data_IF_281166631723
#
_entry.id   IF_281166631723
#
_cell.length_a   1.000
_cell.length_b   1.000
_cell.length_c   1.000
_cell.angle_alpha   90.00
_cell.angle_beta   90.00
_cell.angle_gamma   90.00
#
_symmetry.space_group_name_H-M   'P 1'
#
loop_
_entity.id
_entity.type
_entity.pdbx_description
1 polymer ?
#
# COMPACT_ATOMS: atom_id res chain seq x y z
N UNK A 1 19.36 -1.69 23.81
CA UNK A 1 20.14 -0.16 23.86
C UNK A 1 20.68 0.09 21.92
N UNK A 2 21.16 -0.20 21.53
CA UNK A 2 21.52 0.57 19.85
C UNK A 2 20.32 0.81 19.47
N UNK A 3 19.59 -0.58 19.29
CA UNK A 3 18.06 -0.69 18.30
C UNK A 3 17.08 0.02 19.09
N UNK A 4 17.22 1.04 20.09
CA UNK A 4 16.33 1.69 20.98
C UNK A 4 16.52 2.65 20.73
N UNK A 5 17.88 3.45 20.52
CA UNK A 5 18.12 4.53 20.33
C UNK A 5 17.97 5.03 18.85
N UNK A 6 18.25 4.05 17.68
CA UNK A 6 17.90 4.68 16.81
C UNK A 6 16.28 4.33 16.31
N UNK A 7 15.26 3.68 16.77
CA UNK A 7 14.16 3.57 17.25
C UNK A 7 13.84 5.14 17.65
N UNK A 8 14.44 5.72 18.43
CA UNK A 8 14.05 7.08 19.33
C UNK A 8 14.48 8.27 17.87
N UNK A 9 15.46 8.18 17.80
CA UNK A 9 15.80 9.20 16.71
C UNK A 9 15.31 9.00 15.75
N UNK A 10 14.94 8.07 15.28
CA UNK A 10 13.89 8.01 14.03
C UNK A 10 12.77 8.91 14.38
N UNK A 11 11.87 9.07 15.33
CA UNK A 11 10.68 9.04 15.60
C UNK A 11 10.68 10.21 16.13
N UNK A 12 12.03 11.00 16.80
CA UNK A 12 12.10 12.49 17.11
C UNK A 12 12.05 13.24 15.27
N UNK A 13 13.09 12.88 14.55
CA UNK A 13 13.55 13.04 13.14
C UNK A 13 12.04 13.16 12.10
N UNK A 14 10.99 12.30 12.66
CA UNK A 14 10.13 11.72 11.85
C UNK A 14 9.29 12.64 12.62
N UNK A 15 9.10 13.35 14.16
CA UNK A 15 8.06 14.46 14.77
C UNK A 15 8.45 15.36 14.58
N UNK A 16 9.78 16.03 14.09
CA UNK A 16 10.33 17.00 13.88
C UNK A 16 9.89 17.49 12.34
N UNK A 17 10.37 16.59 11.56
CA UNK A 17 9.91 16.31 9.83
C UNK A 17 8.25 17.12 9.98
N UNK A 18 7.47 15.98 10.48
CA UNK A 18 5.94 16.52 10.74
C UNK A 18 5.32 17.64 11.19
N UNK A 19 5.98 18.19 12.08
CA UNK A 19 6.17 19.21 12.85
C UNK A 19 6.62 20.63 11.74
N UNK A 20 7.70 20.45 11.29
CA UNK A 20 8.33 21.72 10.38
C UNK A 20 7.09 21.59 8.95
N UNK A 21 6.82 20.69 8.76
CA UNK A 21 6.14 20.46 7.07
C UNK A 21 4.76 20.93 7.49
N UNK A 22 4.01 21.01 8.57
CA UNK A 22 2.94 21.49 9.34
C UNK A 22 1.58 19.99 8.83
N UNK A 23 2.40 19.03 8.80
CA UNK A 23 1.43 18.06 9.36
C UNK A 23 1.57 17.72 10.07
N UNK A 24 2.02 17.54 11.68
CA UNK A 24 1.21 17.34 12.73
C UNK A 24 -0.17 18.15 13.09
N UNK A 25 0.73 19.34 12.93
CA UNK A 25 -1.29 19.91 13.30
C UNK A 25 -2.32 19.88 12.59
N UNK A 26 -2.09 19.34 11.16
CA UNK A 26 -3.20 18.94 10.78
C UNK A 26 -3.84 17.80 10.95
N UNK A 27 -2.48 16.89 11.34
CA UNK A 27 -3.09 15.41 11.81
C UNK A 27 -4.03 15.24 13.00
N UNK A 28 -2.98 16.48 13.95
CA UNK A 28 -4.18 16.47 15.37
C UNK A 28 -5.41 17.37 15.33
N UNK A 29 -5.51 18.48 14.41
CA UNK A 29 -6.81 18.82 13.92
C UNK A 29 -7.66 17.90 13.28
N UNK A 30 -7.55 17.12 12.57
CA UNK A 30 -8.14 15.81 11.77
C UNK A 30 -8.60 14.41 12.90
N UNK A 31 -7.68 14.54 14.28
CA UNK A 31 -7.78 13.39 15.34
C UNK A 31 -8.97 14.09 16.09
N UNK A 32 -8.77 15.71 16.19
CA UNK A 32 -9.37 16.35 17.28
C UNK A 32 -10.77 16.51 16.69
N UNK A 33 -11.20 16.90 15.43
CA UNK A 33 -12.26 16.68 15.11
C UNK A 33 -13.20 15.41 14.69
N UNK A 34 -12.19 14.58 14.40
CA UNK A 34 -12.48 12.99 14.50
C UNK A 34 -13.50 12.36 16.16
N UNK A 35 -12.28 13.01 16.89
CA UNK A 35 -12.82 12.75 18.71
C UNK A 35 -14.16 13.43 19.01
N UNK A 36 -14.45 14.73 18.54
CA UNK A 36 -15.80 15.50 18.98
C UNK A 36 -16.91 14.99 18.26
N UNK A 37 -16.61 15.31 16.73
CA UNK A 37 -17.79 14.71 15.84
C UNK A 37 -17.76 13.00 15.76
N UNK A 38 -17.10 12.15 16.16
CA UNK A 38 -17.08 11.12 15.57
C UNK A 38 -17.64 10.38 16.66
N UNK A 39 -17.81 10.41 17.87
CA UNK A 39 -18.70 9.88 18.97
C UNK A 39 -19.88 10.02 18.92
N UNK A 40 -20.29 10.75 18.25
CA UNK A 40 -22.11 11.11 18.03
C UNK A 40 -22.34 10.04 16.76
N UNK A 41 -21.56 10.60 15.67
CA UNK A 41 -21.39 9.38 14.37
C UNK A 41 -21.32 8.12 14.66
N UNK A 42 -20.85 7.45 15.71
CA UNK A 42 -20.96 6.35 15.92
C UNK A 42 -22.61 5.54 16.05
N UNK A 43 -23.25 5.86 17.17
CA UNK A 43 -24.55 5.53 17.31
C UNK A 43 -25.29 6.23 15.88
N UNK A 44 -25.25 7.26 15.64
CA UNK A 44 -25.98 7.17 14.26
C UNK A 44 -26.22 6.14 13.26
N UNK A 45 -24.52 6.10 12.21
CA UNK A 45 -24.65 5.39 11.92
C UNK A 45 -25.14 3.73 12.33
N UNK A 46 -24.53 3.27 13.31
CA UNK A 46 -24.99 1.95 13.90
C UNK A 46 -26.87 1.63 13.85
N UNK A 47 -27.76 3.14 14.07
CA UNK A 47 -28.93 2.91 14.38
C UNK A 47 -29.77 2.97 12.61
N UNK A 48 -28.73 3.67 11.72
CA UNK A 48 -28.88 3.39 10.28
C UNK A 48 -28.96 2.16 9.77
N UNK A 49 -27.40 1.42 10.09
CA UNK A 49 -27.61 0.18 9.75
C UNK A 49 -28.65 -1.03 10.50
N UNK A 50 -29.11 -0.46 11.74
CA UNK A 50 -29.76 -1.40 12.22
C UNK A 50 -31.37 -1.65 11.69
N UNK A 51 -31.74 -0.42 11.10
CA UNK A 51 -33.03 -0.30 10.74
C UNK A 51 -33.09 -0.63 9.42
N UNK A 52 -31.59 -0.67 8.22
CA UNK A 52 -31.42 -1.12 7.30
C UNK A 52 -31.87 -2.58 7.59
N UNK A 53 -30.85 -3.49 8.56
CA UNK A 53 -30.92 -4.58 9.09
C UNK A 53 -32.14 -5.39 9.26
N UNK A 54 -33.27 -4.54 10.11
CA UNK A 54 -34.00 -4.80 10.31
C UNK A 54 -35.50 -4.63 9.00
N UNK A 55 -35.12 -3.96 8.60
CA UNK A 55 -36.23 -3.62 7.01
C UNK A 55 -35.81 -4.59 6.33
N UNK A 56 -34.77 -5.48 5.48
CA UNK A 56 -34.18 -6.44 4.76
C UNK A 56 -34.49 -7.87 5.51
N UNK A 57 -35.31 -8.47 4.55
CA UNK A 57 -35.79 -9.99 4.59
C UNK A 57 -34.67 -11.17 4.12
N UNK A 58 -33.86 -11.34 4.86
CA UNK A 58 -32.41 -11.75 4.57
C UNK A 58 -32.50 -13.07 4.60
N UNK A 59 -33.88 -13.68 4.56
CA UNK A 59 -34.62 -15.33 4.91
C UNK A 59 -34.60 -15.41 3.25
N UNK A 60 -34.35 -14.72 2.12
CA UNK A 60 -34.51 -15.09 0.67
C UNK A 60 -33.37 -15.38 0.50
N UNK A 61 -33.60 -16.20 -0.66
CA UNK A 61 -32.73 -17.11 -1.68
C UNK A 61 -31.71 -15.94 -2.12
N UNK A 62 -31.96 -15.26 -2.90
CA UNK A 62 -31.28 -13.86 -3.24
C UNK A 62 -29.87 -13.82 -2.64
N UNK A 63 -29.83 -13.93 -1.09
CA UNK A 63 -29.23 -13.21 -0.37
C UNK A 63 -27.95 -14.85 -0.48
N UNK A 64 -28.56 -15.81 -0.30
CA UNK A 64 -27.48 -17.47 -0.56
C UNK A 64 -27.02 -17.28 -1.82
N UNK A 65 -27.39 -16.77 -3.16
CA UNK A 65 -26.39 -16.67 -4.09
C UNK A 65 -25.57 -15.43 -4.27
N UNK A 66 -26.41 -14.14 -3.53
CA UNK A 66 -25.12 -13.31 -3.58
C UNK A 66 -24.45 -13.64 -2.71
N UNK A 67 -24.49 -14.63 -1.45
CA UNK A 67 -22.88 -14.82 -0.68
C UNK A 67 -22.53 -15.83 -1.30
N UNK A 68 -22.77 -16.75 -2.09
CA UNK A 68 -21.95 -17.63 -3.04
C UNK A 68 -21.37 -17.03 -3.90
N UNK A 69 -22.10 -15.65 -4.67
CA UNK A 69 -21.00 -14.89 -5.79
C UNK A 69 -19.91 -14.20 -4.98
N UNK A 70 -20.18 -13.59 -3.93
CA UNK A 70 -18.73 -13.01 -3.29
C UNK A 70 -17.74 -14.11 -2.99
N UNK A 71 -18.62 -15.67 -2.67
CA UNK A 71 -17.24 -16.63 -1.92
C UNK A 71 -16.28 -16.54 -3.14
N UNK A 72 -17.13 -17.18 -4.51
CA UNK A 72 -16.30 -16.93 -5.50
C UNK A 72 -15.31 -16.08 -5.56
N UNK A 73 -15.73 -14.54 -6.06
CA UNK A 73 -15.25 -13.54 -6.31
C UNK A 73 -13.70 -13.65 -5.46
N UNK A 74 -14.00 -13.70 -3.98
CA UNK A 74 -12.84 -13.62 -3.06
C UNK A 74 -11.86 -14.66 -3.21
N UNK A 75 -12.80 -16.02 -3.71
CA UNK A 75 -11.65 -17.46 -3.48
C UNK A 75 -10.70 -16.58 -5.02
N UNK A 76 -11.21 -16.32 -6.12
CA UNK A 76 -10.90 -16.45 -7.23
C UNK A 76 -9.70 -14.65 -7.23
N UNK A 77 -10.10 -14.44 -6.59
CA UNK A 77 -9.12 -12.87 -6.32
C UNK A 77 -7.64 -13.61 -5.58
N UNK A 78 -8.31 -14.75 -4.47
CA UNK A 78 -6.89 -15.04 -3.76
C UNK A 78 -5.73 -16.15 -4.53
N UNK A 79 -6.76 -16.90 -5.62
CA UNK A 79 -6.06 -17.43 -6.34
C UNK A 79 -5.24 -16.89 -7.49
N UNK A 80 -5.44 -16.14 -8.16
CA UNK A 80 -4.77 -15.40 -9.02
C UNK A 80 -4.15 -14.08 -8.68
N UNK A 81 -3.98 -13.98 -6.87
CA UNK A 81 -3.01 -12.91 -6.56
C UNK A 81 -2.25 -14.01 -6.14
N UNK A 82 -2.38 -14.94 -5.51
CA UNK A 82 -1.37 -15.90 -4.70
C UNK A 82 0.14 -15.63 -5.25
N UNK A 83 1.21 -15.35 -4.40
CA UNK A 83 2.58 -15.05 -5.15
C UNK A 83 2.43 -14.51 -6.30
N UNK A 84 1.36 -13.52 -6.84
CA UNK A 84 1.66 -12.64 -8.42
C UNK A 84 2.56 -11.43 -8.30
N UNK A 85 2.85 -10.91 -9.47
CA UNK A 85 3.56 -10.12 -9.94
C UNK A 85 2.76 -8.48 -9.44
N UNK A 86 2.59 -7.50 -9.09
CA UNK A 86 2.31 -6.52 -8.87
C UNK A 86 1.40 -5.56 -10.12
N UNK A 87 2.06 -6.27 -11.52
CA UNK A 87 0.84 -6.13 -12.67
C UNK A 87 -0.15 -6.79 -12.69
N UNK A 88 -0.25 -8.34 -12.12
CA UNK A 88 -0.98 -9.35 -12.55
C UNK A 88 -2.38 -9.06 -11.08
N UNK A 89 -1.41 -8.26 -10.47
CA UNK A 89 -2.48 -7.64 -9.15
C UNK A 89 -3.05 -6.85 -9.25
N UNK A 90 -2.78 -5.99 -10.30
CA UNK A 90 -3.12 -4.64 -10.53
C UNK A 90 -4.31 -5.15 -11.46
N UNK A 91 -4.06 -5.68 -12.73
CA UNK A 91 -5.16 -6.16 -13.63
C UNK A 91 -6.43 -7.09 -12.74
N UNK A 92 -6.36 -7.79 -11.93
CA UNK A 92 -7.14 -8.28 -11.28
C UNK A 92 -7.82 -7.04 -10.40
N UNK A 93 -7.12 -6.21 -9.66
CA UNK A 93 -8.30 -5.23 -8.80
C UNK A 93 -8.76 -4.38 -10.35
N UNK A 94 -8.32 -4.28 -11.66
CA UNK A 94 -9.18 -3.54 -12.02
C UNK A 94 -10.25 -4.12 -12.59
N UNK A 95 -10.43 -5.36 -12.68
CA UNK A 95 -11.13 -6.11 -12.75
C UNK A 95 -12.76 -6.31 -11.89
N UNK A 96 -11.93 -6.73 -10.62
CA UNK A 96 -12.82 -6.50 -9.26
C UNK A 96 -13.71 -4.87 -9.14
N UNK A 97 -12.73 -3.64 -9.28
CA UNK A 97 -13.47 -2.03 -9.53
C UNK A 97 -14.07 -2.16 -11.23
N UNK A 98 -13.98 -2.93 -11.68
CA UNK A 98 -14.91 -2.77 -12.93
C UNK A 98 -16.18 -3.52 -12.25
N UNK A 99 -16.00 -4.49 -11.55
CA UNK A 99 -17.56 -4.89 -11.28
C UNK A 99 -17.46 -4.67 -10.11
N UNK A 100 -17.33 -3.86 -9.29
CA UNK A 100 -18.08 -2.40 -8.30
C UNK A 100 -18.37 -1.46 -9.27
N UNK A 101 -18.36 -0.79 -10.32
CA UNK A 101 -18.80 0.11 -11.19
C UNK A 101 -20.40 -0.41 -11.76
N UNK A 102 -20.19 -1.76 -11.77
CA UNK A 102 -21.56 -2.40 -12.67
C UNK A 102 -22.60 -2.77 -11.87
N UNK A 103 -22.35 -1.95 -10.53
CA UNK A 103 -23.61 -1.69 -9.63
C UNK A 103 -24.62 -0.64 -10.18
N UNK A 104 -24.53 0.05 -10.80
CA UNK A 104 -25.20 0.97 -10.68
C UNK A 104 -26.21 0.34 -11.62
N UNK A 105 -26.09 -0.18 -12.70
CA UNK A 105 -26.69 -1.10 -14.35
C UNK A 105 -27.08 -2.32 -13.60
N UNK A 106 -26.69 -2.93 -12.45
CA UNK A 106 -27.36 -4.50 -11.55
C UNK A 106 -28.50 -3.66 -11.15
N UNK A 107 -28.57 -2.77 -10.44
CA UNK A 107 -29.64 -1.92 -9.44
C UNK A 107 -30.55 -1.89 -10.18
N UNK A 108 -30.51 -0.84 -11.54
CA UNK A 108 -31.79 -0.58 -12.67
C UNK A 108 -32.40 -1.82 -13.24
N UNK A 109 -31.57 -2.88 -13.23
CA UNK A 109 -31.55 -3.73 -13.79
C UNK A 109 -32.95 -4.79 -13.10
N UNK A 110 -32.65 -4.44 -11.66
CA UNK A 110 -32.71 -5.04 -10.76
C UNK A 110 -33.87 -4.46 -10.36
N UNK A 111 -34.06 -3.24 -10.27
CA UNK A 111 -35.32 -2.82 -10.14
C UNK A 111 -36.45 -2.91 -10.88
N UNK A 112 -36.20 -3.18 -12.51
CA UNK A 112 -36.77 -3.51 -13.59
C UNK A 112 -37.34 -5.39 -13.19
N UNK A 113 -36.54 -6.21 -12.98
CA UNK A 113 -37.25 -7.16 -12.78
C UNK A 113 -36.94 -8.02 -10.89
N UNK A 114 -37.48 -7.24 -10.63
CA UNK A 114 -37.94 -7.37 -8.84
C UNK A 114 -38.76 -8.79 -8.77
N UNK A 115 -39.52 -8.93 -9.39
CA UNK A 115 -40.68 -10.00 -9.04
C UNK A 115 -40.36 -11.38 -9.48
N UNK A 116 -39.23 -11.25 -10.50
CA UNK A 116 -38.83 -12.63 -10.37
C UNK A 116 -37.47 -13.27 -9.60
N UNK A 117 -36.46 -11.86 -9.42
CA UNK A 117 -35.10 -12.41 -8.38
C UNK A 117 -35.58 -12.59 -6.78
N UNK A 118 -36.58 -11.68 -6.47
CA UNK A 118 -37.18 -12.26 -4.65
C UNK A 118 -38.49 -13.02 -4.72
N UNK A 119 -38.47 -13.66 -4.10
CA UNK A 119 -39.49 -14.98 -3.96
C UNK A 119 -40.42 -14.40 -3.28
N UNK A 120 -40.64 -13.52 -2.40
CA UNK A 120 -41.85 -12.52 -1.67
C UNK A 120 -42.49 -11.39 -2.82
N UNK A 121 -43.35 -11.94 -2.73
CA UNK A 121 -44.54 -11.12 -4.11
C UNK A 121 -44.28 -9.42 -3.08
N UNK A 122 -44.06 -8.70 -4.15
CA UNK A 122 -44.40 -7.09 -4.30
C UNK A 122 -42.85 -6.77 -3.51
N UNK A 123 -41.96 -6.93 -3.00
CA UNK A 123 -41.00 -6.91 -2.43
C UNK A 123 -40.24 -6.32 -3.46
N UNK A 124 -39.14 -5.11 -3.45
CA UNK A 124 -38.31 -4.57 -3.72
C UNK A 124 -37.28 -3.80 -3.13
N UNK A 125 -36.29 -4.50 -2.95
CA UNK A 125 -35.36 -3.75 -2.41
C UNK A 125 -34.40 -2.46 -3.35
N UNK A 126 -34.53 -2.33 -4.50
CA UNK A 126 -33.87 -2.00 -5.45
C UNK A 126 -34.29 -0.40 -5.43
N UNK A 127 -33.83 0.33 -4.78
CA UNK A 127 -34.54 1.42 -4.98
C UNK A 127 -33.59 2.69 -5.93
N UNK A 128 -33.99 3.55 -6.41
CA UNK A 128 -33.46 4.91 -7.25
C UNK A 128 -31.35 5.52 -6.51
N UNK A 129 -32.19 5.16 -5.84
CA UNK A 129 -30.16 6.10 -5.09
C UNK A 129 -29.61 5.16 -5.09
N UNK A 130 -29.75 3.16 -4.93
CA UNK A 130 -29.17 2.12 -5.09
C UNK A 130 -28.51 1.89 -3.81
N UNK A 131 -28.99 2.26 -2.65
CA UNK A 131 -28.75 2.17 -1.45
C UNK A 131 -28.33 0.23 -1.26
N UNK A 132 -29.47 -0.27 -0.98
CA UNK A 132 -29.51 -1.71 -1.46
C UNK A 132 -28.35 -2.09 -1.90
N UNK A 133 -28.15 -2.21 -3.34
CA UNK A 133 -27.05 -2.61 -3.81
C UNK A 133 -25.78 -2.56 -3.18
N UNK A 134 -25.21 -0.92 -2.58
CA UNK A 134 -24.30 -0.14 -2.36
C UNK A 134 -23.78 -1.06 -1.11
N UNK A 135 -24.59 -1.31 -0.23
CA UNK A 135 -24.49 -2.21 0.97
C UNK A 135 -24.11 -3.09 0.82
N UNK A 136 -25.20 -4.38 -0.15
CA UNK A 136 -24.96 -5.49 -0.42
C UNK A 136 -23.67 -6.41 -1.47
N UNK A 137 -23.69 -5.46 -2.26
CA UNK A 137 -22.61 -6.11 -3.45
C UNK A 137 -21.38 -5.04 -3.47
N UNK A 138 -21.52 -3.73 -3.87
CA UNK A 138 -20.58 -2.93 -4.30
C UNK A 138 -19.40 -2.44 -2.63
N UNK A 139 -19.93 -2.48 -1.72
CA UNK A 139 -19.02 -2.92 -0.43
C UNK A 139 -18.59 -3.49 -0.31
N UNK A 140 -19.16 -4.87 0.07
CA UNK A 140 -18.06 -6.02 -0.31
C UNK A 140 -16.99 -6.17 -1.52
N UNK A 141 -16.98 -5.88 -2.13
CA UNK A 141 -16.33 -6.17 -3.81
C UNK A 141 -15.29 -4.22 -3.42
N UNK A 142 -15.71 -3.57 -2.78
CA UNK A 142 -15.00 -2.13 -2.69
C UNK A 142 -14.16 -2.62 -1.85
N UNK A 143 -13.93 -3.40 -0.79
CA UNK A 143 -13.36 -3.78 0.64
C UNK A 143 -11.75 -4.79 0.05
N UNK A 144 -12.45 -5.75 -1.20
CA UNK A 144 -12.08 -6.72 -1.87
C UNK A 144 -10.44 -5.61 -2.48
N UNK A 145 -10.99 -4.33 -3.18
CA UNK A 145 -10.27 -3.77 -3.95
C UNK A 145 -9.50 -3.30 -3.02
N UNK A 146 -9.80 -2.54 -2.18
CA UNK A 146 -9.05 -2.12 -0.85
C UNK A 146 -7.72 -2.70 -0.70
N UNK A 147 -7.93 -3.84 -0.28
CA UNK A 147 -7.04 -4.80 0.39
C UNK A 147 -5.82 -4.98 -0.67
N UNK A 148 -6.69 -5.01 -2.80
CA UNK A 148 -5.55 -5.29 -3.28
C UNK A 148 -4.49 -3.88 -3.63
N UNK A 149 -5.34 -2.87 -3.41
CA UNK A 149 -4.60 -1.62 -3.98
C UNK A 149 -3.51 -1.73 -2.44
N UNK A 150 -4.09 -1.98 -1.01
CA UNK A 150 -3.01 -2.09 0.21
C UNK A 150 -1.97 -3.19 -0.66
N UNK A 151 -2.03 -4.30 -1.11
CA UNK A 151 -0.92 -5.06 -1.61
C UNK A 151 -0.49 -4.45 -2.45
N UNK A 152 -0.82 -3.85 -3.38
CA UNK A 152 0.26 -3.02 -5.03
C UNK A 152 0.89 -2.22 -3.77
N UNK A 153 0.16 -1.49 -3.09
CA UNK A 153 1.25 -0.51 -2.23
C UNK A 153 2.29 -0.48 -1.45
N UNK A 154 2.30 -2.03 -0.96
CA UNK A 154 3.12 -2.46 -0.37
C UNK A 154 4.55 -3.43 -1.21
N UNK A 155 3.70 -4.04 -1.79
CA UNK A 155 5.11 -4.20 -3.33
C UNK A 155 5.71 -2.98 -3.46
N UNK A 156 4.81 -2.21 -4.03
CA UNK A 156 5.51 -0.71 -4.45
C UNK A 156 6.77 -0.30 -3.74
N UNK A 157 6.45 -0.35 -2.23
CA UNK A 157 7.33 0.47 -1.29
C UNK A 157 8.61 -0.59 -1.37
N UNK A 158 8.40 -1.73 -1.12
CA UNK A 158 9.46 -2.54 -0.81
C UNK A 158 10.58 -3.04 -2.18
N UNK A 159 10.12 -2.18 -3.05
CA UNK A 159 10.97 -2.42 -4.57
C UNK A 159 11.62 -1.22 -4.81
N UNK A 160 10.52 0.12 -4.04
CA UNK A 160 11.67 1.26 -4.08
C UNK A 160 12.37 0.98 -3.05
N UNK A 161 12.70 0.50 -1.82
CA UNK A 161 12.92 0.18 -0.70
C UNK A 161 14.26 -0.59 -0.82
N UNK A 162 14.29 -1.52 -1.92
CA UNK A 162 15.24 -2.23 -2.27
C UNK A 162 16.13 -1.85 -3.53
N UNK A 163 15.22 -0.98 -4.61
CA UNK A 163 16.02 0.01 -5.23
C UNK A 163 17.07 0.53 -4.55
N UNK A 164 16.56 1.42 -3.88
CA UNK A 164 17.34 2.52 -2.76
C UNK A 164 18.57 1.55 -2.37
N UNK A 165 18.37 0.66 -1.74
CA UNK A 165 19.65 -0.26 -0.76
C UNK A 165 20.80 -0.58 -2.10
N UNK A 166 20.39 -1.49 -3.32
CA UNK A 166 21.03 -1.52 -4.48
C UNK A 166 21.92 0.09 -4.64
N UNK A 167 21.30 0.81 -4.92
CA UNK A 167 21.94 2.47 -5.31
C UNK A 167 23.27 2.47 -4.21
N UNK A 168 22.51 2.54 -3.20
CA UNK A 168 23.85 2.78 -2.19
C UNK A 168 24.96 1.57 -2.15
N UNK A 169 25.03 0.92 -2.25
CA UNK A 169 25.63 -0.71 -2.46
C UNK A 169 26.53 -0.15 -3.49
N UNK A 170 25.81 0.48 -4.15
CA UNK A 170 26.83 0.73 -5.45
C UNK A 170 27.74 1.81 -5.52
N UNK A 171 27.20 3.08 -4.98
CA UNK A 171 27.95 4.13 -4.37
C UNK A 171 29.02 3.72 -3.49
N UNK A 172 28.96 2.55 -2.40
CA UNK A 172 30.01 2.90 -1.41
C UNK A 172 31.20 1.73 -1.99
N UNK A 173 30.51 0.40 -2.72
CA UNK A 173 31.79 -0.27 -3.94
C UNK A 173 32.74 0.71 -4.77
N UNK A 174 31.70 1.52 -5.26
CA UNK A 174 32.37 2.80 -6.19
C UNK A 174 33.13 3.39 -5.35
N UNK A 175 32.71 4.08 -4.19
CA UNK A 175 33.58 4.76 -3.15
C UNK A 175 35.03 4.06 -2.53
N UNK A 176 34.49 3.13 -2.49
CA UNK A 176 35.78 1.87 -1.68
C UNK A 176 36.88 1.72 -3.05
N UNK A 177 36.56 1.41 -4.28
CA UNK A 177 37.24 1.33 -5.37
C UNK A 177 38.03 2.29 -5.79
N UNK A 178 37.44 4.03 -5.78
CA UNK A 178 38.38 4.63 -5.93
C UNK A 178 39.43 5.33 -4.46
N UNK A 179 39.19 5.06 -3.38
CA UNK A 179 40.18 5.00 -2.41
C UNK A 179 41.62 3.83 -2.42
N UNK A 180 40.75 2.48 -3.30
CA UNK A 180 41.79 1.56 -3.34
C UNK A 180 43.16 2.39 -4.23
N UNK A 181 42.72 3.49 -5.47
CA UNK A 181 43.20 3.23 -6.80
C UNK A 181 44.33 4.65 -6.17
N UNK A 182 43.64 5.11 -5.05
CA UNK A 182 44.06 6.71 -4.64
C UNK A 182 45.69 6.10 -4.14
N UNK A 183 45.68 5.22 -3.24
CA UNK A 183 46.43 4.01 -2.09
C UNK A 183 47.57 3.44 -2.99
N UNK A 184 47.35 2.98 -3.98
CA UNK A 184 47.88 2.27 -4.69
C UNK A 184 48.99 3.32 -5.39
N UNK A 185 48.24 4.36 -5.90
CA UNK A 185 48.96 5.12 -7.01
C UNK A 185 49.94 6.17 -5.92
N UNK A 186 49.55 6.38 -4.05
CA UNK A 186 50.38 6.79 -3.40
C UNK A 186 51.78 5.96 -3.32
N UNK A 187 51.11 4.77 -2.78
CA UNK A 187 52.58 3.67 -2.60
C UNK A 187 53.46 3.54 -3.92
N UNK A 188 52.85 3.36 -4.82
CA UNK A 188 53.81 3.46 -6.21
C UNK A 188 54.70 4.63 -6.33
N UNK A 189 54.17 5.86 -6.32
CA UNK A 189 55.02 7.17 -6.49
C UNK A 189 56.30 6.86 -4.96
N UNK A 190 55.82 6.45 -4.12
CA UNK A 190 56.86 6.53 -2.68
C UNK A 190 57.96 5.31 -2.89
N UNK A 191 57.52 4.22 -3.96
CA UNK A 191 58.42 2.72 -3.99
C UNK A 191 59.75 4.19 -5.38
N UNK A 192 59.02 4.48 -6.37
CA UNK A 192 59.88 5.25 -7.44
C UNK A 192 60.62 6.49 -6.95
N UNK A 193 60.26 7.43 -6.29
CA UNK A 193 61.03 8.19 -5.29
C UNK A 193 62.31 7.94 -4.88
N UNK A 194 62.08 6.51 -4.25
CA UNK A 194 63.07 6.06 -3.07
C UNK A 194 63.90 5.52 -4.10
N UNK A 195 63.31 4.62 -4.89
CA UNK A 195 64.85 3.86 -5.92
C UNK A 195 65.61 5.12 -7.03
N UNK A 196 65.05 6.33 -6.93
CA UNK A 196 65.59 7.71 -7.48
C UNK A 196 66.60 8.42 -6.25
N UNK A 197 66.29 8.27 -5.19
CA UNK A 197 67.40 8.48 -4.18
C UNK A 197 68.47 7.40 -4.16
N UNK A 198 68.03 6.12 -4.66
CA UNK A 198 69.23 5.18 -3.66
C UNK A 198 70.55 5.35 -5.24
N UNK A 199 70.02 5.64 -6.32
CA UNK A 199 71.05 5.95 -7.26
C UNK A 199 71.76 7.06 -7.37
N UNK A 200 71.80 8.38 -6.76
CA UNK A 200 72.49 9.24 -6.12
C UNK A 200 73.76 9.49 -5.62
N UNK A 201 73.62 8.33 -4.88
CA UNK A 201 74.34 8.22 -3.39
C UNK A 201 75.52 7.22 -3.85
N UNK A 202 75.69 6.70 -5.61
CA UNK A 202 76.62 6.12 -5.77
C UNK A 202 78.15 7.06 -6.33
N UNK A 203 77.52 7.99 -6.97
CA UNK A 203 78.79 8.59 -7.68
C UNK A 203 79.62 9.11 -7.38
N UNK A 204 80.00 9.38 -6.05
CA UNK A 204 81.15 10.15 -4.74
C UNK A 204 81.65 9.35 -4.24
N UNK A 205 81.84 8.04 -4.77
CA UNK A 205 83.29 7.66 -4.55
C UNK A 205 83.82 6.75 -5.86
N UNK A 206 84.84 7.57 -6.61
CA UNK A 206 86.25 7.07 -7.18
C UNK A 206 87.08 8.03 -7.65
N UNK A 207 87.82 8.15 -7.62
CA UNK A 207 89.35 9.00 -7.83
C UNK A 207 89.90 8.42 -9.58
#
# INVERSE_FOLDING_TARGET
>A
MFMEELRKTLKDAHLEVLNATGWGTLLDGLAASWRDGGSDMLPFIYQQVSDFVAAVNWSEPFFTYLALFHTIVIVLVLVLTWRASAERIFVVAFFVLLLGWCSSYLNEYGRLHAAEIFVEKGVNYFDRGGLFISVVYFCPIFLVALLLQGRILLQMLRLMVDTKRRQLRKEMADAAAASASKTTATTGRGATDAAAGMTSFDSKKEK
#
